data_IF_106012245778
#
_entry.id   IF_106012245778
#
_cell.length_a   1.000
_cell.length_b   1.000
_cell.length_c   1.000
_cell.angle_alpha   90.00
_cell.angle_beta   90.00
_cell.angle_gamma   90.00
#
_symmetry.space_group_name_H-M   'P 1'
#
loop_
_entity.id
_entity.type
_entity.pdbx_description
1 polymer ?
#
# COMPACT_ATOMS: atom_id res chain seq x y z
N UNK A 1 0.28 -11.64 20.20
CA UNK A 1 -0.44 -12.94 20.05
C UNK A 1 0.28 -14.23 20.83
N UNK A 2 -0.77 -15.15 21.21
CA UNK A 2 -0.71 -15.70 22.53
C UNK A 2 0.04 -16.95 22.92
N UNK A 3 0.08 -17.33 21.84
CA UNK A 3 1.08 -18.58 21.58
C UNK A 3 2.02 -19.05 20.72
N UNK A 4 2.93 -17.90 19.83
CA UNK A 4 3.05 -17.95 18.67
C UNK A 4 4.18 -19.12 18.53
N UNK A 5 4.78 -19.85 19.44
CA UNK A 5 5.75 -20.93 19.06
C UNK A 5 5.06 -22.39 19.00
N UNK A 6 3.86 -22.59 19.58
CA UNK A 6 3.19 -23.89 19.61
C UNK A 6 3.14 -23.78 17.81
N UNK A 7 2.24 -23.17 17.68
CA UNK A 7 1.69 -23.03 15.59
C UNK A 7 2.74 -22.68 15.03
N UNK A 8 3.81 -22.35 15.31
CA UNK A 8 4.93 -22.80 14.10
C UNK A 8 5.48 -23.74 13.43
N UNK A 9 4.82 -24.53 13.68
CA UNK A 9 4.35 -25.94 12.55
C UNK A 9 3.89 -25.62 11.42
N UNK A 10 2.73 -24.67 11.59
CA UNK A 10 1.92 -24.11 10.96
C UNK A 10 2.06 -23.65 9.57
N UNK A 11 3.16 -22.66 9.41
CA UNK A 11 3.76 -21.87 8.73
C UNK A 11 4.29 -22.91 7.84
N UNK A 12 4.94 -23.70 7.32
CA UNK A 12 5.33 -24.48 6.44
C UNK A 12 4.15 -25.47 5.85
N UNK A 13 3.46 -25.39 6.36
CA UNK A 13 2.12 -26.15 6.26
C UNK A 13 1.39 -25.13 4.90
N UNK A 14 1.05 -24.06 5.74
CA UNK A 14 0.54 -22.70 4.89
C UNK A 14 1.03 -22.02 3.65
N UNK A 15 2.49 -22.39 3.43
CA UNK A 15 3.55 -21.77 2.41
C UNK A 15 2.96 -23.49 1.67
N UNK A 16 3.07 -24.20 1.86
CA UNK A 16 2.77 -26.02 0.74
C UNK A 16 1.22 -25.56 0.31
N UNK A 17 0.64 -25.34 1.46
CA UNK A 17 -0.96 -25.21 0.89
C UNK A 17 -1.07 -23.96 -0.10
N UNK A 18 -0.45 -22.86 0.22
CA UNK A 18 -0.53 -21.64 -0.52
C UNK A 18 -0.04 -22.25 -1.97
N UNK A 19 1.10 -22.27 -2.13
CA UNK A 19 1.78 -22.76 -3.35
C UNK A 19 1.03 -23.89 -3.95
N UNK A 20 0.42 -24.67 -3.58
CA UNK A 20 -0.54 -25.60 -4.42
C UNK A 20 -1.69 -25.11 -4.82
N UNK A 21 -2.33 -24.06 -4.03
CA UNK A 21 -3.26 -23.12 -4.53
C UNK A 21 -2.99 -22.42 -5.81
N UNK A 22 -1.80 -21.67 -5.43
CA UNK A 22 -1.32 -21.08 -6.80
C UNK A 22 -1.27 -21.23 -7.73
N UNK A 23 -0.65 -22.73 -7.73
CA UNK A 23 -0.48 -23.45 -9.25
C UNK A 23 -1.36 -24.20 -9.44
N UNK A 24 -2.27 -24.19 -8.52
CA UNK A 24 -3.91 -24.93 -9.34
C UNK A 24 -4.73 -24.32 -10.45
N UNK A 25 -4.86 -25.36 -11.24
CA UNK A 25 -5.95 -24.78 -12.70
C UNK A 25 -7.47 -25.00 -11.92
N UNK A 26 -8.16 -23.88 -12.48
CA UNK A 26 -9.55 -23.71 -12.31
C UNK A 26 -10.19 -25.20 -12.14
N UNK A 27 -9.78 -26.39 -12.43
CA UNK A 27 -10.08 -27.64 -12.40
C UNK A 27 -9.94 -28.37 -11.40
N UNK A 28 -9.06 -28.17 -10.56
CA UNK A 28 -8.73 -28.44 -9.49
C UNK A 28 -9.44 -28.53 -7.98
N UNK A 29 -10.30 -27.41 -8.13
CA UNK A 29 -10.60 -27.08 -7.36
C UNK A 29 -12.23 -26.41 -7.58
N UNK A 30 -12.85 -26.81 -7.90
CA UNK A 30 -14.02 -27.02 -8.59
C UNK A 30 -14.84 -26.24 -7.76
N UNK A 31 -15.14 -27.06 -6.50
CA UNK A 31 -15.99 -26.52 -5.32
C UNK A 31 -15.48 -24.75 -4.96
N UNK A 32 -13.77 -24.49 -4.98
CA UNK A 32 -13.70 -23.78 -4.03
C UNK A 32 -13.37 -22.88 -5.01
N UNK A 33 -13.18 -22.73 -6.36
CA UNK A 33 -13.21 -21.75 -7.29
C UNK A 33 -14.47 -20.33 -7.57
N UNK A 34 -13.98 -19.37 -7.31
CA UNK A 34 -14.62 -18.53 -7.27
C UNK A 34 -14.51 -17.29 -8.37
N UNK A 35 -15.16 -17.38 -9.87
CA UNK A 35 -15.15 -17.16 -10.92
C UNK A 35 -13.76 -17.04 -11.44
N UNK A 36 -13.41 -18.11 -11.95
CA UNK A 36 -11.88 -18.59 -12.02
C UNK A 36 -10.77 -17.79 -11.31
N UNK A 37 -10.65 -17.60 -9.89
CA UNK A 37 -9.75 -17.84 -8.83
C UNK A 37 -9.75 -18.46 -7.96
N UNK A 38 -8.67 -19.65 -7.94
CA UNK A 38 -8.62 -20.61 -7.21
C UNK A 38 -8.59 -20.07 -5.46
N UNK A 39 -9.83 -20.33 -4.65
CA UNK A 39 -9.84 -20.57 -3.45
C UNK A 39 -9.36 -19.00 -2.97
N UNK A 40 -10.15 -17.85 -3.32
CA UNK A 40 -9.58 -16.70 -2.57
C UNK A 40 -9.22 -16.23 -1.17
N UNK A 41 -10.57 -16.60 -0.53
CA UNK A 41 -10.15 -16.43 0.63
C UNK A 41 -9.65 -16.97 1.43
N UNK A 42 -9.39 -18.28 1.19
CA UNK A 42 -8.01 -19.49 1.77
C UNK A 42 -7.35 -18.78 1.57
N UNK A 43 -5.96 -18.10 -0.16
CA UNK A 43 -5.50 -17.82 -0.41
C UNK A 43 -5.08 -16.63 1.01
N UNK A 44 -6.45 -15.21 0.65
CA UNK A 44 -6.01 -13.69 1.86
C UNK A 44 -5.66 -14.29 3.00
N UNK A 45 -6.25 -15.43 3.61
CA UNK A 45 -6.26 -16.60 5.18
C UNK A 45 -4.81 -16.60 5.49
N UNK A 46 -4.47 -17.42 4.53
CA UNK A 46 -3.10 -18.07 4.69
C UNK A 46 -2.20 -17.08 4.37
N UNK A 47 -2.41 -15.94 3.59
CA UNK A 47 -1.55 -15.01 3.96
C UNK A 47 -1.14 -14.06 4.92
N UNK A 48 -2.38 -13.83 5.25
CA UNK A 48 -2.61 -13.03 6.80
C UNK A 48 -1.90 -13.81 8.00
N UNK A 49 -2.01 -15.27 7.55
CA UNK A 49 -1.52 -16.27 9.05
C UNK A 49 -0.17 -15.68 8.44
N UNK A 50 0.75 -15.70 7.30
CA UNK A 50 2.34 -15.60 7.30
C UNK A 50 2.49 -14.65 8.12
N UNK A 51 1.93 -13.21 7.70
CA UNK A 51 2.06 -12.39 8.73
C UNK A 51 1.86 -12.47 9.57
N UNK A 52 1.73 -13.25 10.27
CA UNK A 52 1.49 -13.22 11.70
C UNK A 52 2.76 -13.76 12.68
N UNK A 53 3.68 -14.56 11.65
CA UNK A 53 5.26 -14.92 11.98
C UNK A 53 6.27 -14.01 11.31
N UNK A 54 7.41 -14.40 11.90
CA UNK A 54 8.80 -13.61 10.83
C UNK A 54 8.67 -14.27 9.82
N UNK A 55 9.90 -13.79 8.89
CA UNK A 55 10.09 -14.53 7.34
C UNK A 55 10.51 -16.04 7.66
N UNK A 56 10.20 -16.89 7.12
CA UNK A 56 10.65 -18.24 7.57
C UNK A 56 12.18 -18.62 7.50
N UNK A 57 12.73 -19.20 8.47
CA UNK A 57 14.35 -19.37 8.69
C UNK A 57 14.82 -20.32 7.81
N UNK A 58 13.68 -21.28 7.27
CA UNK A 58 14.33 -22.25 6.31
C UNK A 58 14.26 -22.12 5.09
N UNK A 59 15.79 -22.16 4.24
CA UNK A 59 15.92 -21.48 2.85
C UNK A 59 14.85 -22.40 1.93
N UNK A 60 14.32 -23.37 1.68
CA UNK A 60 13.10 -24.15 0.85
C UNK A 60 12.10 -23.35 1.08
N UNK A 61 11.69 -23.62 2.40
CA UNK A 61 10.22 -22.79 2.36
C UNK A 61 10.10 -21.75 1.99
N UNK A 62 11.42 -20.63 2.41
CA UNK A 62 11.56 -19.24 2.19
C UNK A 62 11.20 -18.93 0.52
N UNK A 63 12.31 -19.68 -0.20
CA UNK A 63 12.21 -19.79 -1.61
C UNK A 63 10.69 -19.81 -2.28
N UNK A 64 10.12 -21.45 -1.21
CA UNK A 64 8.46 -21.46 -2.15
C UNK A 64 7.77 -20.56 -2.10
N UNK A 65 8.07 -19.77 -0.70
CA UNK A 65 7.33 -18.60 -0.86
C UNK A 65 7.22 -17.73 -1.40
N UNK A 66 8.80 -17.63 -1.92
CA UNK A 66 8.99 -16.05 -2.88
C UNK A 66 8.01 -16.22 -4.27
N UNK A 67 8.44 -17.96 -4.54
CA UNK A 67 7.92 -18.00 -6.13
C UNK A 67 6.89 -18.33 -6.12
N UNK A 68 5.63 -18.34 -5.03
CA UNK A 68 4.28 -18.11 -4.92
C UNK A 68 3.97 -16.77 -4.70
N UNK A 69 4.94 -16.05 -4.51
CA UNK A 69 4.55 -14.23 -4.57
C UNK A 69 4.62 -13.56 -5.51
N UNK A 70 5.94 -13.74 -6.49
CA UNK A 70 6.20 -13.90 -7.70
C UNK A 70 5.11 -14.02 -8.76
N UNK A 71 4.64 -15.32 -8.25
CA UNK A 71 3.31 -16.37 -8.92
C UNK A 71 2.16 -15.63 -8.92
N UNK A 72 1.70 -14.45 -7.76
CA UNK A 72 0.59 -14.53 -7.27
C UNK A 72 0.79 -12.88 -8.42
N UNK A 73 1.91 -11.99 -8.07
CA UNK A 73 2.06 -10.51 -8.90
C UNK A 73 2.10 -10.80 -10.33
N UNK A 74 2.88 -11.81 -10.90
CA UNK A 74 2.57 -12.21 -12.18
C UNK A 74 0.82 -12.42 -12.93
N UNK A 75 0.23 -13.18 -12.45
CA UNK A 75 -1.37 -13.55 -12.44
C UNK A 75 -2.17 -11.91 -12.32
N UNK A 76 -1.35 -11.19 -11.47
CA UNK A 76 -2.34 -10.03 -11.62
C UNK A 76 -2.30 -9.46 -13.36
N UNK A 77 -0.85 -9.42 -14.16
CA UNK A 77 -0.15 -8.61 -15.09
C UNK A 77 -1.12 -9.44 -16.32
N UNK A 78 -1.36 -10.78 -16.26
CA UNK A 78 -2.26 -11.57 -16.83
C UNK A 78 -3.74 -10.58 -17.14
N UNK A 79 -4.21 -10.82 -18.37
CA UNK A 79 -5.49 -10.45 -18.55
C UNK A 79 -6.76 -11.33 -18.02
N UNK A 80 -7.76 -10.60 -17.57
CA UNK A 80 -8.87 -11.19 -16.90
C UNK A 80 -9.70 -12.31 -17.50
N UNK A 81 -9.58 -13.52 -16.86
CA UNK A 81 -10.32 -14.27 -17.67
C UNK A 81 -11.48 -13.90 -17.75
N UNK A 82 -12.50 -13.50 -16.81
CA UNK A 82 -13.65 -12.52 -17.15
C UNK A 82 -13.64 -11.38 -16.77
N UNK A 83 -14.88 -10.74 -17.49
CA UNK A 83 -15.49 -9.34 -18.00
C UNK A 83 -15.59 -8.74 -16.02
N UNK A 84 -16.18 -10.03 -15.47
CA UNK A 84 -17.16 -9.73 -14.36
C UNK A 84 -16.36 -9.13 -12.94
N UNK A 85 -16.69 -7.75 -12.55
CA UNK A 85 -16.40 -7.34 -11.66
C UNK A 85 -15.62 -8.19 -10.13
N UNK A 86 -16.64 -9.40 -10.05
CA UNK A 86 -16.44 -10.38 -9.15
C UNK A 86 -15.40 -10.92 -9.58
N UNK A 87 -14.63 -11.49 -10.39
CA UNK A 87 -12.99 -11.63 -11.08
C UNK A 87 -12.43 -11.04 -10.66
N UNK A 88 -12.51 -9.60 -10.88
CA UNK A 88 -11.24 -8.51 -10.54
C UNK A 88 -11.10 -8.34 -8.71
N UNK A 89 -12.26 -8.58 -8.22
CA UNK A 89 -11.76 -8.04 -7.01
C UNK A 89 -11.77 -9.16 -6.31
N UNK A 90 -11.80 -10.27 -6.68
CA UNK A 90 -11.53 -11.92 -5.88
C UNK A 90 -9.64 -11.85 -6.49
N UNK A 91 -9.30 -11.80 -7.24
CA UNK A 91 -8.08 -11.55 -7.86
C UNK A 91 -7.41 -10.92 -7.10
N UNK A 92 -7.77 -9.44 -7.10
CA UNK A 92 -7.16 -8.21 -6.13
C UNK A 92 -7.13 -8.18 -5.04
N UNK A 93 -7.94 -9.13 -4.37
CA UNK A 93 -7.73 -9.46 -2.90
C UNK A 93 -6.50 -10.24 -2.38
N UNK A 94 -6.65 -11.38 -3.76
CA UNK A 94 -5.31 -11.98 -3.13
C UNK A 94 -4.14 -11.29 -3.43
N UNK A 95 -3.97 -10.62 -4.39
CA UNK A 95 -2.94 -9.45 -4.88
C UNK A 95 -2.25 -8.57 -3.69
N UNK A 96 -3.53 -7.98 -3.05
CA UNK A 96 -3.22 -7.02 -1.88
C UNK A 96 -2.97 -7.74 -0.43
N UNK A 97 -3.39 -8.90 -0.23
CA UNK A 97 -3.02 -9.54 0.65
C UNK A 97 -1.40 -10.03 0.81
N UNK A 98 -0.97 -10.47 -0.57
CA UNK A 98 0.43 -10.89 -1.23
C UNK A 98 1.03 -9.81 -1.13
N UNK A 99 0.88 -8.75 -1.49
CA UNK A 99 1.27 -7.00 -1.30
C UNK A 99 1.91 -6.82 0.00
N UNK A 100 0.90 -6.94 1.10
CA UNK A 100 0.73 -6.89 2.09
C UNK A 100 1.97 -7.82 2.90
N UNK A 101 2.19 -9.29 2.45
CA UNK A 101 3.20 -9.99 3.07
C UNK A 101 4.68 -9.47 2.74
N UNK A 102 4.31 -8.94 1.51
CA UNK A 102 5.49 -8.74 0.74
C UNK A 102 6.25 -7.70 1.64
N UNK A 103 5.57 -6.32 2.31
CA UNK A 103 5.76 -5.30 2.62
C UNK A 103 6.20 -5.92 4.37
N UNK A 104 5.28 -6.86 4.88
CA UNK A 104 5.65 -7.30 6.14
C UNK A 104 6.91 -7.99 6.59
N UNK A 105 7.45 -8.85 5.69
CA UNK A 105 8.77 -9.63 5.59
C UNK A 105 9.79 -9.04 5.06
N UNK A 106 9.56 -7.38 4.28
CA UNK A 106 10.74 -6.43 4.32
C UNK A 106 12.43 -7.07 3.73
N UNK A 107 12.39 -8.10 3.06
CA UNK A 107 13.58 -8.86 3.06
C UNK A 107 13.71 -8.69 2.07
N UNK A 108 12.80 -8.39 0.92
CA UNK A 108 13.16 -8.87 -0.97
C UNK A 108 12.90 -8.04 -1.91
N UNK A 109 13.84 -6.73 -1.46
CA UNK A 109 14.09 -5.55 -2.20
C UNK A 109 13.19 -5.27 -4.26
N UNK A 110 13.85 -6.38 -4.67
CA UNK A 110 12.81 -6.96 -5.97
C UNK A 110 11.33 -6.76 -5.62
N UNK A 111 10.83 -7.57 -5.12
CA UNK A 111 9.85 -7.83 -4.98
C UNK A 111 8.78 -6.49 -4.06
N UNK A 112 9.63 -6.11 -3.32
CA UNK A 112 9.14 -4.80 -2.83
C UNK A 112 8.61 -3.37 -4.11
N UNK A 113 9.65 -3.09 -4.64
CA UNK A 113 9.78 -2.52 -6.00
C UNK A 113 8.46 -3.41 -6.93
N UNK A 114 8.48 -4.29 -7.67
CA UNK A 114 7.39 -4.93 -8.33
C UNK A 114 6.38 -4.94 -7.58
N UNK A 115 6.17 -4.50 -6.23
CA UNK A 115 4.67 -4.55 -5.45
C UNK A 115 4.36 -2.77 -5.46
N UNK A 116 5.71 -2.11 -5.13
CA UNK A 116 5.20 -0.91 -5.57
C UNK A 116 4.82 -0.27 -7.33
N UNK A 117 5.35 -0.85 -8.34
CA UNK A 117 5.16 -0.15 -9.56
C UNK A 117 3.60 -1.21 -9.45
N UNK A 118 3.09 -2.25 -9.25
CA UNK A 118 2.22 -3.11 -9.34
C UNK A 118 0.57 -2.04 -8.61
N UNK A 119 0.74 -1.24 -7.54
CA UNK A 119 0.57 -0.51 -6.89
C UNK A 119 -0.03 1.10 -7.52
N UNK A 120 1.29 1.22 -8.42
CA UNK A 120 1.52 2.25 -9.32
C UNK A 120 0.22 2.69 -10.09
N UNK A 121 -0.04 0.96 -10.84
CA UNK A 121 -0.79 1.21 -12.13
C UNK A 121 -2.12 1.18 -11.04
N UNK A 122 -2.64 0.97 -10.00
CA UNK A 122 -3.79 0.65 -9.13
C UNK A 122 -4.39 2.41 -9.44
N UNK A 123 -3.07 3.43 -8.84
CA UNK A 123 -3.63 4.78 -8.66
C UNK A 123 -4.18 5.26 -9.29
N UNK A 124 -3.71 5.03 -10.76
CA UNK A 124 -4.70 5.55 -11.98
C UNK A 124 -5.80 4.81 -12.68
N UNK A 125 -6.48 3.93 -11.69
CA UNK A 125 -7.54 2.92 -12.43
C UNK A 125 -9.25 3.80 -11.87
N UNK A 126 -9.98 3.29 -12.92
CA UNK A 126 -11.43 3.39 -12.83
C UNK A 126 -12.21 3.45 -11.60
N UNK A 127 -12.03 2.37 -11.04
CA UNK A 127 -12.43 2.46 -9.92
C UNK A 127 -11.83 2.67 -8.75
N UNK A 128 -12.64 3.90 -7.96
CA UNK A 128 -12.23 4.39 -6.55
C UNK A 128 -11.70 3.23 -5.59
N UNK A 129 -12.51 2.37 -5.15
CA UNK A 129 -11.89 1.51 -4.41
C UNK A 129 -10.32 0.69 -4.49
N UNK A 130 -10.01 0.30 -6.07
CA UNK A 130 -8.82 -0.01 -6.28
C UNK A 130 -8.10 1.63 -5.54
N UNK A 131 -8.27 2.51 -5.91
CA UNK A 131 -7.11 3.66 -6.09
C UNK A 131 -7.04 3.89 -4.23
N UNK A 132 -8.09 3.95 -3.24
CA UNK A 132 -8.35 3.77 -2.11
C UNK A 132 -7.04 2.51 -1.30
N UNK A 133 -7.11 1.22 -1.81
CA UNK A 133 -6.40 0.47 -1.33
C UNK A 133 -5.07 0.77 -1.91
N UNK A 134 -5.01 1.22 -2.95
CA UNK A 134 -3.59 1.15 -3.49
C UNK A 134 -2.81 2.20 -2.68
N UNK A 135 -3.39 3.38 -2.46
CA UNK A 135 -2.70 4.65 -1.93
C UNK A 135 -2.28 4.22 -0.03
N UNK A 136 -3.49 3.20 0.58
CA UNK A 136 -3.10 2.57 1.84
C UNK A 136 -1.84 1.42 1.41
N UNK A 137 -1.64 0.88 1.03
CA UNK A 137 -0.61 0.25 1.11
C UNK A 137 0.22 0.44 0.53
N UNK A 138 0.65 1.52 -0.03
CA UNK A 138 1.86 2.58 -0.73
C UNK A 138 2.19 2.89 0.47
N UNK A 139 1.31 3.82 1.51
CA UNK A 139 1.39 4.20 2.83
C UNK A 139 2.21 3.13 3.55
N UNK A 140 2.50 1.99 3.61
CA UNK A 140 3.16 1.29 4.02
C UNK A 140 4.14 0.07 3.67
N UNK A 141 4.65 1.16 2.32
CA UNK A 141 5.42 0.56 1.63
C UNK A 141 6.63 2.03 1.55
N UNK A 142 6.09 3.32 1.92
CA UNK A 142 6.89 4.33 2.00
C UNK A 142 7.79 4.43 3.28
N UNK A 143 7.82 3.18 4.18
CA UNK A 143 8.40 3.30 5.68
C UNK A 143 9.04 2.52 5.42
N UNK A 144 9.55 1.45 4.21
CA UNK A 144 10.92 0.50 4.08
C UNK A 144 12.15 1.61 3.41
N UNK A 145 12.95 1.64 3.70
CA UNK A 145 14.19 2.12 2.93
C UNK A 145 14.56 1.51 1.69
N UNK A 146 13.84 0.30 1.67
CA UNK A 146 14.11 -0.43 -0.02
C UNK A 146 13.16 0.04 -0.81
N UNK A 147 11.87 0.18 -0.93
CA UNK A 147 10.99 0.67 -1.55
C UNK A 147 11.05 2.47 -1.65
N UNK A 148 11.51 2.95 -0.46
CA UNK A 148 10.92 4.42 -0.71
C UNK A 148 10.67 5.33 -1.62
N UNK A 149 12.59 4.51 -2.56
CA UNK A 149 12.60 5.89 -4.13
C UNK A 149 11.47 5.15 -4.81
N UNK A 150 10.99 4.06 -4.80
CA UNK A 150 10.50 4.10 -6.43
C UNK A 150 8.51 4.33 -6.00
N UNK A 151 7.98 4.32 -4.59
CA UNK A 151 7.14 5.57 -4.09
C UNK A 151 7.29 6.83 -4.64
N UNK A 152 8.36 7.46 -4.45
CA UNK A 152 8.76 8.37 -5.15
C UNK A 152 8.34 9.11 -6.27
N UNK A 153 8.45 7.78 -7.07
CA UNK A 153 8.20 7.83 -8.51
C UNK A 153 6.86 8.28 -9.26
N UNK A 154 6.29 8.06 -7.96
CA UNK A 154 4.85 8.27 -8.48
C UNK A 154 4.10 9.67 -7.70
N UNK A 155 4.79 10.08 -7.14
CA UNK A 155 4.24 11.53 -5.86
C UNK A 155 4.16 12.86 -6.83
N UNK A 156 3.86 13.08 -8.25
CA UNK A 156 3.08 13.57 -9.44
C UNK A 156 1.80 12.82 -9.44
N UNK A 157 1.21 11.44 -9.10
CA UNK A 157 -0.04 11.03 -9.74
C UNK A 157 -0.67 11.17 -8.16
N UNK A 158 0.43 10.59 -6.76
CA UNK A 158 -0.25 11.10 -5.84
C UNK A 158 -1.05 12.38 -5.80
N UNK A 159 0.11 13.64 -5.81
CA UNK A 159 -0.51 15.01 -6.01
C UNK A 159 -1.99 14.61 -6.67
N UNK A 160 -1.58 14.53 -7.39
CA UNK A 160 -3.31 14.88 -9.09
C UNK A 160 -3.96 14.18 -7.76
N UNK A 161 -4.55 13.06 -7.13
CA UNK A 161 -5.34 12.39 -6.12
C UNK A 161 -5.50 12.75 -5.31
N UNK A 162 -4.78 14.13 -4.34
CA UNK A 162 -4.98 14.73 -3.54
C UNK A 162 -5.91 15.91 -3.79
N UNK A 163 -5.71 16.85 -5.17
CA UNK A 163 -6.65 17.66 -6.02
C UNK A 163 -7.52 17.14 -6.79
N UNK A 164 -7.73 16.11 -6.98
CA UNK A 164 -8.54 15.73 -7.98
C UNK A 164 -9.65 14.39 -7.27
N UNK A 165 -9.81 13.81 -6.59
CA UNK A 165 -10.52 12.66 -6.51
C UNK A 165 -11.38 13.42 -5.58
N UNK A 166 -12.68 12.96 -5.55
CA UNK A 166 -14.14 13.21 -5.24
C UNK A 166 -14.13 12.72 -4.05
N UNK A 167 -13.50 12.13 -3.37
CA UNK A 167 -14.40 11.01 -2.54
C UNK A 167 -13.03 11.83 -1.19
N UNK A 168 -13.69 12.07 -0.06
CA UNK A 168 -12.82 12.56 0.74
C UNK A 168 -11.77 11.76 1.57
N UNK A 169 -12.64 10.36 1.61
CA UNK A 169 -11.64 9.60 2.59
C UNK A 169 -9.94 9.07 1.39
N UNK A 170 -10.13 9.03 0.30
CA UNK A 170 -8.99 8.95 -0.91
C UNK A 170 -8.46 9.95 -0.78
N UNK A 171 -8.51 11.51 -0.71
CA UNK A 171 -7.75 12.66 -0.45
C UNK A 171 -7.08 12.21 1.28
N UNK A 172 -7.97 11.72 1.88
CA UNK A 172 -7.33 12.14 3.38
C UNK A 172 -6.05 10.64 3.35
N UNK A 173 -6.08 9.41 2.53
CA UNK A 173 -5.22 8.47 2.27
C UNK A 173 -4.57 8.93 1.01
N UNK A 174 -4.23 10.16 0.26
CA UNK A 174 -3.08 10.44 -0.49
C UNK A 174 -2.62 11.62 0.64
N UNK A 175 -2.66 12.37 1.24
CA UNK A 175 -2.61 13.00 2.17
C UNK A 175 -1.59 12.17 3.07
N UNK A 176 -2.17 11.18 3.86
CA UNK A 176 -0.93 10.07 4.21
C UNK A 176 -0.29 9.84 3.72
N UNK A 177 -0.09 9.23 2.45
CA UNK A 177 0.82 8.93 1.63
C UNK A 177 1.74 10.21 1.47
N UNK A 178 1.64 11.27 1.41
CA UNK A 178 2.37 12.13 0.69
C UNK A 178 3.31 12.54 2.49
N UNK A 179 2.54 12.21 3.57
CA UNK A 179 3.08 12.86 4.56
C UNK A 179 4.19 11.77 5.01
N UNK A 180 3.89 10.36 4.46
CA UNK A 180 4.99 9.16 5.21
C UNK A 180 5.63 9.09 3.84
N UNK A 181 5.75 9.75 2.60
CA UNK A 181 6.82 9.23 1.38
C UNK A 181 7.44 10.36 1.70
N UNK A 182 7.27 11.56 2.69
CA UNK A 182 8.06 12.99 2.47
C UNK A 182 9.41 12.46 3.30
N UNK A 183 10.86 13.37 2.67
CA UNK A 183 12.07 13.16 2.88
C UNK A 183 12.69 14.94 2.20
N UNK A 184 13.98 15.02 2.75
CA UNK A 184 14.73 16.55 2.98
C UNK A 184 14.83 16.79 1.26
N UNK A 185 14.33 15.81 0.05
CA UNK A 185 14.43 16.08 -1.32
C UNK A 185 12.95 17.01 -1.19
N UNK A 186 12.35 16.44 -1.21
CA UNK A 186 10.66 16.92 -1.29
C UNK A 186 9.98 17.69 -0.38
N UNK A 187 9.97 17.77 0.49
CA UNK A 187 9.32 18.34 1.75
C UNK A 187 8.78 19.79 0.89
N UNK A 188 9.91 20.76 0.56
CA UNK A 188 9.39 21.70 0.02
C UNK A 188 8.22 21.37 -0.86
N UNK A 189 8.45 20.82 -2.34
CA UNK A 189 7.15 20.72 -3.09
C UNK A 189 5.87 19.61 -2.36
N UNK A 190 6.16 18.73 -1.69
CA UNK A 190 4.68 18.26 -0.97
C UNK A 190 4.10 19.57 0.18
N UNK A 191 4.76 19.96 1.12
CA UNK A 191 4.20 20.98 1.93
C UNK A 191 3.33 22.21 0.99
N UNK A 192 4.11 22.28 0.24
CA UNK A 192 3.32 23.80 -0.97
C UNK A 192 1.94 23.22 -1.30
N UNK A 193 2.34 22.00 -1.69
CA UNK A 193 1.03 21.50 -2.62
C UNK A 193 -0.64 21.20 -1.17
N UNK A 194 0.48 20.67 0.03
CA UNK A 194 -0.90 20.11 1.22
C UNK A 194 -1.10 21.71 1.58
N UNK A 195 -0.40 22.83 1.52
CA UNK A 195 -0.84 24.17 2.22
C UNK A 195 -2.00 24.68 0.89
N UNK A 196 -1.65 24.63 -0.31
CA UNK A 196 -2.79 24.68 -1.40
C UNK A 196 -4.07 24.29 -1.54
N UNK A 197 -4.05 22.46 -1.03
CA UNK A 197 -5.02 21.84 -0.97
C UNK A 197 -5.89 22.49 0.31
N UNK A 198 -5.15 22.49 1.29
CA UNK A 198 -5.44 23.54 2.82
C UNK A 198 -6.93 24.30 2.57
N UNK A 199 -6.75 25.64 1.96
CA UNK A 199 -7.50 26.21 1.55
C UNK A 199 -8.93 26.01 1.05
N UNK A 200 -8.74 24.62 0.65
CA UNK A 200 -10.41 24.47 -0.52
C UNK A 200 -10.89 22.81 0.38
N UNK A 201 -9.88 22.77 1.11
CA UNK A 201 -10.25 21.14 2.15
C UNK A 201 -11.31 21.39 2.61
N UNK A 202 -12.07 19.86 3.12
CA UNK A 202 -13.08 20.32 4.21
C UNK A 202 -12.70 19.86 5.26
N UNK A 203 -13.59 20.39 6.04
CA UNK A 203 -13.40 21.00 7.76
C UNK A 203 -12.92 19.97 8.34
N UNK A 204 -13.45 18.35 8.02
CA UNK A 204 -13.35 17.31 8.99
C UNK A 204 -11.92 16.80 8.42
N UNK A 205 -11.31 17.57 7.65
CA UNK A 205 -9.22 16.88 7.47
C UNK A 205 -8.85 17.75 7.93
N UNK A 206 -9.01 18.98 7.77
CA UNK A 206 -8.58 20.15 7.83
C UNK A 206 -7.17 20.06 9.00
N UNK A 207 -7.55 20.05 10.89
CA UNK A 207 -7.16 19.89 11.83
C UNK A 207 -5.90 19.11 11.52
N UNK A 208 -6.56 17.47 10.90
CA UNK A 208 -5.18 16.49 11.16
C UNK A 208 -3.91 16.93 9.61
N UNK A 209 -4.59 17.33 8.61
CA UNK A 209 -3.61 18.09 7.95
C UNK A 209 -2.70 19.52 7.87
N UNK A 210 -3.21 20.27 9.38
CA UNK A 210 -2.56 21.37 9.35
C UNK A 210 -1.29 20.56 10.76
N UNK A 211 -1.67 19.62 11.29
CA UNK A 211 -0.85 19.23 12.26
C UNK A 211 0.62 18.47 11.06
N UNK A 212 -0.13 17.56 10.29
CA UNK A 212 1.17 16.95 9.26
C UNK A 212 1.77 17.87 8.78
N UNK A 213 1.21 18.71 8.40
CA UNK A 213 2.03 20.41 7.28
C UNK A 213 3.18 21.09 8.67
N UNK A 214 2.76 20.96 9.91
CA UNK A 214 3.36 21.62 11.23
C UNK A 214 4.26 20.90 11.23
N UNK A 215 4.62 19.36 11.51
CA UNK A 215 5.31 18.34 11.69
C UNK A 215 6.37 18.46 10.27
N UNK A 216 5.91 18.13 9.01
CA UNK A 216 7.02 18.29 8.17
C UNK A 216 7.99 19.44 8.02
N UNK A 217 7.26 20.38 8.23
CA UNK A 217 8.37 21.96 8.40
C UNK A 217 8.89 22.01 9.44
N UNK A 218 8.69 21.24 10.47
CA UNK A 218 9.51 21.62 11.30
C UNK A 218 10.72 20.14 11.60
N UNK A 219 10.68 19.30 10.99
CA UNK A 219 11.28 18.09 10.81
C UNK A 219 11.94 18.65 9.58
N UNK A 220 11.97 18.84 8.46
CA UNK A 220 12.48 19.04 6.78
C UNK A 220 12.81 20.74 6.77
N UNK A 221 12.78 21.08 7.70
CA UNK A 221 13.44 22.83 7.55
C UNK A 221 14.81 22.66 7.29
N UNK A 222 15.78 23.20 6.42
CA UNK A 222 17.11 23.54 6.20
C UNK A 222 17.38 25.30 6.51
N UNK A 223 16.21 25.75 6.26
CA UNK A 223 16.42 27.09 6.52
C UNK A 223 15.17 27.67 7.22
N UNK A 224 15.13 28.66 8.45
CA UNK A 224 13.99 28.75 9.13
C UNK A 224 13.37 29.81 8.94
N UNK A 225 13.93 30.71 7.90
CA UNK A 225 12.58 31.60 7.15
C UNK A 225 11.72 30.98 6.29
N UNK A 226 12.19 29.44 5.71
CA UNK A 226 11.45 28.73 5.28
C UNK A 226 10.06 28.71 6.68
N UNK A 227 10.93 27.93 7.19
CA UNK A 227 9.54 27.51 8.20
C UNK A 227 8.90 28.28 8.73
N UNK A 228 9.23 29.96 8.90
CA UNK A 228 8.42 30.85 9.62
C UNK A 228 7.30 31.42 8.75
N UNK A 229 7.91 31.35 6.78
CA UNK A 229 6.88 31.63 6.17
C UNK A 229 5.74 30.29 5.80
N UNK A 230 5.85 29.26 6.15
CA UNK A 230 4.67 28.21 6.20
C UNK A 230 3.94 28.02 7.36
N UNK A 231 4.47 28.33 8.58
CA UNK A 231 3.97 28.36 9.30
C UNK A 231 2.66 29.57 9.50
N UNK A 232 3.80 31.13 9.41
CA UNK A 232 2.68 31.64 9.39
C UNK A 232 1.66 32.08 8.00
N UNK A 233 1.69 31.17 6.97
CA UNK A 233 0.78 30.75 5.75
C UNK A 233 -0.41 29.70 6.67
N UNK A 234 0.28 28.94 7.28
CA UNK A 234 -1.01 27.94 8.13
C UNK A 234 -1.79 28.71 8.63
N UNK A 235 -1.06 29.41 9.85
CA UNK A 235 -2.07 29.97 11.15
C UNK A 235 -2.75 31.56 9.97
N UNK A 236 -2.42 32.25 9.28
CA UNK A 236 -3.75 32.70 7.92
C UNK A 236 -4.61 31.78 7.83
N UNK A 237 -4.57 30.43 7.05
CA UNK A 237 -5.48 29.39 5.98
C UNK A 237 -6.35 29.06 7.32
N UNK A 238 -6.10 28.29 8.00
CA UNK A 238 -6.54 27.57 9.05
C UNK A 238 -6.01 27.85 10.86
N UNK A 239 -5.91 29.18 11.19
CA UNK A 239 -5.86 29.94 12.06
C UNK A 239 -6.99 29.28 13.41
N UNK A 240 -7.89 28.76 13.16
CA UNK A 240 -9.30 28.38 14.07
C UNK A 240 -8.63 26.90 14.48
N UNK A 241 -7.65 26.14 13.72
CA UNK A 241 -7.29 24.91 13.81
C UNK A 241 -5.96 24.79 14.28
N UNK A 242 -5.46 25.58 14.64
CA UNK A 242 -3.51 25.75 15.01
C UNK A 242 -3.93 25.67 16.30
#
# INVERSE_FOLDING_TARGET
KKWPEEYKGAVPLAISRLSRIVTATYTDLQDYTYYFVPAPWLCVKLLRLLQNYPPPDDPSNKARLLECLEGILNKAQDAPKSKKVQHSNAKNAVLFEAIALIIHMDSEPQLLVRACNQLGTFLSHRETNLRYLALESMCLLATSEFSHDAVKKHQDTIINSLKTERDVSVRQRAVDLLYAMCDRSNANQIVAEMLAYLETADYSIREEMVLKVAILAEKYATDYTWYVDVILKLIRIAGDYV
#
